data_IF_698525632670
#
_entry.id   IF_698525632670
#
_cell.length_a   1.000
_cell.length_b   1.000
_cell.length_c   1.000
_cell.angle_alpha   90.00
_cell.angle_beta   90.00
_cell.angle_gamma   90.00
#
_symmetry.space_group_name_H-M   'P 1'
#
loop_
_entity.id
_entity.type
_entity.pdbx_description
1 polymer ?
#
# COMPACT_ATOMS: atom_id res chain seq x y z
N UNK A 1 8.94 -9.98 -30.37
CA UNK A 1 7.85 -11.09 -29.39
C UNK A 1 8.03 -12.06 -28.07
N UNK A 2 7.28 -11.30 -27.03
CA UNK A 2 7.60 -11.85 -25.91
C UNK A 2 7.53 -13.41 -25.72
N UNK A 3 8.01 -14.60 -25.39
CA UNK A 3 8.00 -16.19 -25.26
C UNK A 3 8.17 -16.29 -23.50
N UNK A 4 7.18 -16.82 -23.30
CA UNK A 4 7.05 -16.75 -21.75
C UNK A 4 7.88 -18.04 -21.44
N UNK A 5 8.54 -18.32 -20.37
CA UNK A 5 9.64 -19.24 -20.00
C UNK A 5 8.50 -19.90 -18.92
N UNK A 6 8.48 -21.06 -18.72
CA UNK A 6 7.78 -21.67 -17.85
C UNK A 6 8.53 -21.82 -16.64
N UNK A 7 9.99 -22.53 -16.84
CA UNK A 7 10.69 -22.55 -16.07
C UNK A 7 11.45 -21.92 -15.06
N UNK A 8 11.79 -20.47 -15.36
CA UNK A 8 12.16 -18.98 -15.09
C UNK A 8 10.90 -18.59 -14.45
N UNK A 9 9.64 -18.83 -14.33
CA UNK A 9 8.34 -18.58 -13.79
C UNK A 9 8.17 -19.43 -12.79
N UNK A 10 8.19 -20.82 -12.66
CA UNK A 10 8.37 -21.53 -11.82
C UNK A 10 9.06 -21.11 -10.57
N UNK A 11 10.44 -21.02 -10.79
CA UNK A 11 11.52 -20.91 -9.96
C UNK A 11 11.16 -19.91 -9.26
N UNK A 12 10.99 -18.40 -9.75
CA UNK A 12 10.61 -17.58 -8.94
C UNK A 12 9.17 -17.35 -8.39
N UNK A 13 8.21 -18.47 -8.40
CA UNK A 13 6.78 -18.28 -7.52
C UNK A 13 7.13 -19.65 -6.46
N UNK A 14 8.43 -20.62 -6.70
CA UNK A 14 8.24 -21.12 -5.40
C UNK A 14 8.32 -20.82 -4.24
N UNK A 15 9.27 -19.55 -3.71
CA UNK A 15 8.54 -19.09 -2.57
C UNK A 15 7.31 -18.55 -2.01
N UNK A 16 6.79 -18.07 -2.88
CA UNK A 16 5.47 -17.55 -2.71
C UNK A 16 4.64 -18.91 -3.05
N UNK A 17 4.86 -19.92 -3.48
CA UNK A 17 3.96 -21.11 -3.32
C UNK A 17 4.41 -21.81 -2.03
N UNK A 18 5.36 -21.63 -1.49
CA UNK A 18 5.82 -22.31 0.12
C UNK A 18 5.40 -21.15 1.09
N UNK A 19 5.39 -19.89 0.73
CA UNK A 19 5.42 -19.01 1.77
C UNK A 19 3.39 -19.34 2.51
N UNK A 20 2.50 -19.56 1.65
CA UNK A 20 1.18 -20.04 1.63
C UNK A 20 -0.16 -18.47 1.88
N UNK A 21 0.84 -17.91 3.56
CA UNK A 21 0.23 -16.72 4.03
C UNK A 21 0.93 -15.29 4.17
N UNK A 22 -0.28 -14.14 3.51
CA UNK A 22 0.43 -13.12 3.91
C UNK A 22 -0.53 -12.55 4.34
N UNK A 23 0.22 -11.04 4.99
CA UNK A 23 -0.76 -9.73 5.32
C UNK A 23 -1.21 -8.63 3.78
N UNK A 24 -2.41 -8.56 3.78
CA UNK A 24 -3.11 -7.37 3.12
C UNK A 24 -3.07 -6.24 4.02
N UNK A 25 -2.42 -5.02 3.52
CA UNK A 25 -2.85 -3.92 4.05
C UNK A 25 -3.21 -2.93 3.34
N UNK A 26 -4.56 -2.43 2.71
CA UNK A 26 -5.28 -1.71 2.51
C UNK A 26 -5.59 -0.11 3.28
N UNK A 27 -4.46 0.97 3.26
CA UNK A 27 -4.53 2.14 3.61
C UNK A 27 -4.35 3.39 2.66
N UNK A 28 -4.75 4.16 3.04
CA UNK A 28 -4.80 5.62 2.15
C UNK A 28 -6.12 6.85 2.93
N UNK A 29 -6.26 7.75 1.83
CA UNK A 29 -7.15 8.70 2.30
C UNK A 29 -8.22 8.31 3.17
N UNK A 30 -9.50 7.28 2.31
CA UNK A 30 -10.09 6.20 2.12
C UNK A 30 -10.37 5.75 3.83
N UNK A 31 -9.17 6.04 4.85
CA UNK A 31 -8.91 5.42 6.02
C UNK A 31 -9.83 6.48 7.01
N UNK A 32 -9.83 7.83 6.44
CA UNK A 32 -10.41 9.02 7.43
C UNK A 32 -11.63 8.83 7.49
N UNK A 33 -12.64 9.31 6.22
CA UNK A 33 -14.01 8.75 5.97
C UNK A 33 -14.63 7.44 6.63
N UNK A 34 -13.15 6.39 6.69
CA UNK A 34 -14.09 5.05 7.14
C UNK A 34 -15.12 4.41 6.69
N UNK A 35 -15.22 4.10 5.91
CA UNK A 35 -16.82 3.31 4.97
C UNK A 35 -16.38 2.90 3.70
N UNK A 36 -14.91 2.40 3.75
CA UNK A 36 -14.60 1.84 2.71
C UNK A 36 -14.02 2.81 1.52
N UNK A 37 -12.73 1.98 0.83
CA UNK A 37 -11.97 2.54 -0.45
C UNK A 37 -12.90 3.06 -1.22
N UNK A 38 -13.99 2.28 -1.71
CA UNK A 38 -14.77 2.98 -3.15
C UNK A 38 -15.68 4.49 -2.89
N UNK A 39 -15.32 4.93 -1.37
CA UNK A 39 -16.41 6.05 -1.02
C UNK A 39 -16.30 6.81 -2.42
N UNK A 40 -15.54 7.47 -2.95
CA UNK A 40 -15.89 8.12 -4.13
C UNK A 40 -16.47 7.81 -5.08
N UNK A 41 -15.97 6.72 -5.51
CA UNK A 41 -17.74 5.73 -6.34
C UNK A 41 -19.02 6.02 -6.21
N UNK A 42 -18.97 5.49 -4.82
CA UNK A 42 -20.54 4.62 -4.26
C UNK A 42 -20.99 6.35 -4.04
N UNK A 43 -20.38 7.03 -3.53
CA UNK A 43 -20.75 8.25 -3.10
C UNK A 43 -20.78 9.67 -3.96
N UNK A 44 -20.55 9.12 -5.42
CA UNK A 44 -20.06 10.31 -6.29
C UNK A 44 -19.24 11.58 -5.90
N UNK A 45 -18.72 11.13 -5.14
CA UNK A 45 -18.10 12.63 -4.67
C UNK A 45 -17.28 13.24 -5.56
N UNK A 46 -17.46 14.29 -5.60
CA UNK A 46 -16.33 15.42 -6.41
C UNK A 46 -14.88 15.52 -6.20
N UNK A 47 -14.18 16.02 -6.62
CA UNK A 47 -12.80 16.15 -6.04
C UNK A 47 -12.51 16.88 -4.79
N UNK A 48 -13.45 17.97 -5.17
CA UNK A 48 -13.40 18.96 -3.93
C UNK A 48 -13.86 18.52 -2.81
N UNK A 49 -14.75 17.42 -2.62
CA UNK A 49 -15.38 17.05 -1.20
C UNK A 49 -14.41 15.51 -0.75
N UNK A 50 -13.57 15.74 -1.44
CA UNK A 50 -12.60 14.29 -1.41
C UNK A 50 -11.12 15.09 -0.54
N UNK A 51 -10.80 16.54 -1.43
CA UNK A 51 -9.71 16.83 -0.74
C UNK A 51 -9.58 16.92 0.77
N UNK A 52 -10.26 17.52 1.57
CA UNK A 52 -10.54 17.20 3.00
C UNK A 52 -9.49 16.52 3.90
N UNK A 53 -10.04 15.42 2.99
CA UNK A 53 -9.21 14.14 3.55
C UNK A 53 -7.39 14.04 3.13
N UNK A 54 -7.56 14.64 2.40
CA UNK A 54 -5.69 14.90 1.79
C UNK A 54 -4.65 15.81 2.77
N UNK A 55 -5.55 16.92 2.85
CA UNK A 55 -5.30 17.79 3.93
C UNK A 55 -5.51 17.75 5.58
N UNK A 56 -6.09 16.87 5.97
CA UNK A 56 -6.18 16.37 7.21
C UNK A 56 -4.90 14.85 7.13
N UNK A 57 -4.51 14.34 6.28
CA UNK A 57 -3.70 13.30 6.38
C UNK A 57 -2.87 13.37 7.65
N UNK A 58 -2.37 12.85 8.65
CA UNK A 58 -1.45 12.85 9.71
C UNK A 58 -1.19 11.42 10.22
N UNK A 59 -0.61 10.41 9.56
CA UNK A 59 -0.84 9.04 10.51
C UNK A 59 0.67 9.44 12.03
N UNK A 60 -0.28 9.89 12.73
CA UNK A 60 0.75 10.13 13.75
C UNK A 60 1.07 8.82 14.75
N UNK A 61 0.36 8.28 15.01
CA UNK A 61 1.22 6.48 15.55
C UNK A 61 1.26 5.27 14.32
N UNK A 62 1.45 5.66 13.19
CA UNK A 62 1.76 5.00 12.23
C UNK A 62 3.58 4.38 12.61
N UNK A 63 3.53 3.37 12.59
CA UNK A 63 4.86 2.83 13.38
C UNK A 63 4.60 1.05 12.40
N UNK A 64 5.10 1.27 11.69
CA UNK A 64 4.91 -0.19 10.59
C UNK A 64 5.83 -1.14 10.74
N UNK A 65 7.09 -1.02 11.80
CA UNK A 65 7.74 -2.03 12.75
C UNK A 65 6.39 -2.65 13.61
N UNK A 66 5.89 -2.39 14.04
CA UNK A 66 4.80 -2.99 14.69
C UNK A 66 3.83 -3.74 13.93
N UNK A 67 3.37 -3.51 12.92
CA UNK A 67 2.95 -3.91 11.63
C UNK A 67 3.56 -5.32 11.30
N UNK A 68 4.73 -4.98 10.50
CA UNK A 68 6.03 -6.07 10.29
C UNK A 68 5.84 -7.42 11.55
N UNK A 69 6.27 -6.92 12.84
CA UNK A 69 6.60 -7.69 14.02
C UNK A 69 4.91 -8.18 14.09
N UNK A 70 3.84 -8.06 14.17
CA UNK A 70 2.10 -9.01 14.30
C UNK A 70 2.57 -9.98 13.02
N UNK A 71 2.78 -9.00 11.97
CA UNK A 71 2.88 -10.43 10.59
C UNK A 71 3.22 -11.43 10.71
N UNK A 72 5.07 -10.77 11.33
CA UNK A 72 5.58 -11.95 11.69
C UNK A 72 5.57 -13.26 12.82
N UNK A 73 4.67 -12.52 13.93
CA UNK A 73 4.11 -13.23 15.02
C UNK A 73 2.80 -13.85 14.82
N UNK A 74 2.32 -13.79 14.01
CA UNK A 74 1.06 -14.73 13.42
C UNK A 74 1.35 -15.55 11.95
N UNK A 75 2.95 -15.75 11.95
CA UNK A 75 3.42 -16.70 10.92
C UNK A 75 3.41 -16.45 9.21
N UNK A 76 2.88 -14.89 9.18
CA UNK A 76 2.70 -14.20 7.40
C UNK A 76 4.03 -14.76 7.08
N UNK A 77 4.36 -14.53 6.04
CA UNK A 77 5.55 -14.60 4.91
C UNK A 77 5.61 -13.82 4.16
N UNK A 78 4.85 -12.73 3.84
CA UNK A 78 4.55 -11.42 3.13
C UNK A 78 3.86 -10.77 3.60
N UNK A 79 3.93 -9.37 3.71
CA UNK A 79 2.76 -8.16 3.17
C UNK A 79 2.87 -7.48 2.26
N UNK A 80 1.54 -7.63 1.61
CA UNK A 80 1.26 -6.92 0.61
C UNK A 80 0.64 -5.27 1.14
N UNK A 81 1.46 -4.05 0.91
CA UNK A 81 0.62 -2.82 0.79
C UNK A 81 0.23 -2.11 -0.44
N UNK A 82 -0.84 -1.43 -0.35
CA UNK A 82 -1.53 -0.75 -1.17
C UNK A 82 -0.69 0.99 -1.31
N UNK A 83 0.05 0.64 -2.58
CA UNK A 83 1.54 1.59 -2.55
C UNK A 83 0.47 3.23 -3.37
N UNK A 84 -0.50 2.44 -4.16
CA UNK A 84 -1.59 3.32 -4.62
C UNK A 84 -2.62 2.56 -4.88
N UNK A 85 -4.20 3.22 -4.50
CA UNK A 85 -5.51 2.49 -4.42
C UNK A 85 -6.47 3.37 -6.14
N UNK A 86 -7.55 3.28 -6.00
CA UNK A 86 -8.34 3.57 -7.31
C UNK A 86 -8.61 5.81 -7.38
N UNK A 87 -8.39 5.83 -5.48
CA UNK A 87 -8.68 7.34 -5.68
C UNK A 87 -7.77 8.27 -6.07
N UNK A 88 -6.47 7.41 -6.55
CA UNK A 88 -5.25 7.89 -7.16
C UNK A 88 -3.94 8.47 -5.96
N UNK A 89 -4.01 8.53 -4.58
CA UNK A 89 -4.02 8.75 -3.34
C UNK A 89 -2.06 7.79 -3.77
N UNK A 90 -1.19 8.36 -3.56
CA UNK A 90 0.39 7.77 -3.48
C UNK A 90 0.74 8.15 -2.38
N UNK A 91 0.85 6.45 -1.62
CA UNK A 91 1.75 6.48 -0.70
C UNK A 91 3.04 6.70 -0.17
N UNK A 92 3.73 6.66 -2.05
CA UNK A 92 5.43 6.90 -2.06
C UNK A 92 5.46 8.08 -2.60
N UNK A 93 6.87 8.36 -2.38
CA UNK A 93 6.88 10.22 -3.35
C UNK A 93 7.46 9.88 -4.26
N UNK A 94 6.07 9.63 -5.34
CA UNK A 94 6.26 9.85 -6.49
C UNK A 94 6.31 10.98 -7.10
N UNK A 95 7.62 11.03 -8.44
CA UNK A 95 7.88 12.36 -9.00
C UNK A 95 6.65 12.92 -10.06
N UNK A 96 5.62 11.86 -10.17
CA UNK A 96 4.30 11.66 -11.27
C UNK A 96 3.63 12.88 -11.01
N UNK A 97 3.37 12.59 -9.40
CA UNK A 97 1.99 13.63 -9.26
C UNK A 97 2.30 13.99 -7.64
N UNK A 98 1.44 15.35 -7.94
CA UNK A 98 1.50 16.36 -6.20
C UNK A 98 0.52 15.18 -5.40
N UNK A 99 -0.09 14.50 -5.68
CA UNK A 99 -1.39 13.85 -5.28
C UNK A 99 -0.38 12.61 -4.37
N UNK A 100 0.35 12.72 -3.51
CA UNK A 100 1.10 11.97 -2.73
C UNK A 100 1.23 12.05 -1.27
N UNK A 101 1.84 11.45 -0.31
CA UNK A 101 2.02 11.18 0.90
C UNK A 101 2.99 12.32 1.21
N UNK A 102 3.76 12.59 1.03
CA UNK A 102 4.90 13.68 1.17
C UNK A 102 4.36 15.48 0.73
N UNK A 103 3.09 15.29 0.20
CA UNK A 103 2.84 16.78 0.13
C UNK A 103 1.15 17.13 1.35
N UNK A 104 1.35 15.94 2.25
CA UNK A 104 0.11 16.14 2.94
C UNK A 104 0.73 16.44 4.47
N UNK A 105 0.08 16.72 5.34
CA UNK A 105 0.42 17.03 6.51
C UNK A 105 1.66 15.92 7.29
N UNK A 106 1.49 14.94 6.53
CA UNK A 106 2.35 13.66 7.18
C UNK A 106 3.60 13.50 6.84
N UNK A 107 4.34 14.33 5.29
CA UNK A 107 5.43 14.76 4.84
C UNK A 107 6.46 13.38 4.89
N UNK A 108 5.60 12.19 4.55
CA UNK A 108 6.58 11.39 4.66
C UNK A 108 6.52 9.91 3.66
N UNK A 109 7.41 9.71 2.96
CA UNK A 109 8.13 8.48 2.26
C UNK A 109 6.98 6.94 3.20
N UNK A 110 5.49 7.10 3.08
CA UNK A 110 5.46 5.73 4.08
C UNK A 110 5.28 4.38 3.15
N UNK A 111 5.26 4.37 2.44
CA UNK A 111 6.27 2.70 1.72
C UNK A 111 7.63 2.52 1.72
N UNK A 112 8.53 3.81 1.35
CA UNK A 112 9.73 3.16 1.97
C UNK A 112 9.81 2.62 3.65
N UNK A 113 9.08 3.60 4.34
CA UNK A 113 9.04 2.97 5.71
C UNK A 113 8.81 1.54 5.94
N UNK A 114 7.26 1.28 5.60
CA UNK A 114 6.63 -0.01 5.15
C UNK A 114 7.89 -0.77 4.99
N UNK A 115 8.42 -0.87 3.55
CA UNK A 115 9.57 -1.51 2.96
C UNK A 115 11.18 -2.04 3.95
N UNK A 116 11.29 -0.94 4.76
CA UNK A 116 12.00 -1.36 5.61
C UNK A 116 12.24 -2.26 6.56
N UNK A 117 10.84 -1.86 7.40
CA UNK A 117 10.05 -2.71 8.56
C UNK A 117 10.16 -3.67 8.11
N UNK A 118 9.35 -4.49 7.00
CA UNK A 118 9.03 -5.55 6.84
C UNK A 118 10.25 -6.73 6.00
N UNK A 119 10.97 -5.75 5.66
CA UNK A 119 12.89 -6.01 5.28
C UNK A 119 13.29 -6.95 6.36
N UNK A 120 13.13 -5.76 7.65
CA UNK A 120 14.33 -5.99 8.78
C UNK A 120 13.77 -7.01 9.46
N UNK A 121 12.15 -7.20 9.66
CA UNK A 121 11.08 -8.95 10.22
C UNK A 121 12.18 -9.91 9.44
N UNK A 122 12.49 -9.83 8.01
CA UNK A 122 12.72 -11.15 7.14
C UNK A 122 11.49 -11.49 6.24
N UNK A 123 10.73 -10.41 6.64
CA UNK A 123 9.17 -10.80 5.33
C UNK A 123 9.60 -10.60 3.88
N UNK A 124 8.74 -11.12 2.86
CA UNK A 124 9.11 -10.22 1.99
C UNK A 124 7.27 -9.22 1.64
N UNK A 125 8.30 -8.23 0.76
CA UNK A 125 7.45 -7.33 0.48
C UNK A 125 6.82 -7.33 -0.51
N UNK A 126 5.85 -6.74 -0.79
CA UNK A 126 4.82 -6.68 -1.96
C UNK A 126 4.09 -5.34 -2.40
N UNK A 127 3.62 -4.90 -3.32
CA UNK A 127 3.13 -3.42 -3.24
C UNK A 127 1.58 -4.00 -4.53
N UNK A 128 0.36 -3.44 -4.18
CA UNK A 128 -0.96 -3.11 -4.53
C UNK A 128 -0.46 -1.83 -5.77
N UNK A 129 -0.84 -2.12 -6.59
CA UNK A 129 -0.89 -0.66 -7.32
C UNK A 129 -2.12 -0.92 -8.28
N UNK A 130 -2.99 0.34 -8.01
CA UNK A 130 -4.17 0.31 -8.86
C UNK A 130 -3.73 1.11 -10.31
N UNK A 131 -4.58 0.74 -11.10
CA UNK A 131 -4.58 0.75 -12.91
C UNK A 131 -5.50 1.76 -12.48
N UNK A 132 -6.17 1.87 -12.36
CA UNK A 132 -7.55 2.44 -12.16
C UNK A 132 -7.13 3.90 -11.70
N UNK A 133 -7.19 5.32 -11.99
CA UNK A 133 -6.93 6.43 -11.35
C UNK A 133 -8.32 6.99 -11.33
N UNK A 134 -9.13 7.70 -10.27
CA UNK A 134 -10.16 8.55 -10.10
C UNK A 134 -10.07 9.53 -9.99
#
# INVERSE_FOLDING_TARGET
MYRFDRQEYEKRMEWFTQARFGMFIHWGLYAIPARGEWVRSVERMKKEDYMPYFYEFDPADYDPRKWARAAKEAGMQYVVLTAKHHDGFCLFDSQYTDFKSTNTKCGRDLVREYVDAVRAEGLKVGFYYSLLDW
#
